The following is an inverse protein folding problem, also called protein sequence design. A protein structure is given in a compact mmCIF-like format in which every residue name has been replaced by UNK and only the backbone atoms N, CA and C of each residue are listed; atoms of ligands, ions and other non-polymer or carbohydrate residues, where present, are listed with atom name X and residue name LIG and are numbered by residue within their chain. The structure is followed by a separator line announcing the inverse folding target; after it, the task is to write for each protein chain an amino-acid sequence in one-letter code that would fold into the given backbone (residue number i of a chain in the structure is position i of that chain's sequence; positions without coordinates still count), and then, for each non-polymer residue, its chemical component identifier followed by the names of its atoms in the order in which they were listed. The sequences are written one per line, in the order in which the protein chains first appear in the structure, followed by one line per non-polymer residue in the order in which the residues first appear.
data_IF_064216959220
#
_entry.id   IF_064216959220
#
_cell.length_a   1.000
_cell.length_b   1.000
_cell.length_c   1.000
_cell.angle_alpha   90.00
_cell.angle_beta   90.00
_cell.angle_gamma   90.00
#
_symmetry.space_group_name_H-M   'P 1'
#
loop_
_entity.id
_entity.type
_entity.pdbx_description
1 polymer ?
#
# COMPACT_ATOMS: atom_id res chain seq x y z
N UNK A 1 16.75 -7.96 13.74
CA UNK A 1 16.42 -7.37 12.66
C UNK A 1 16.37 -5.96 12.36
N UNK A 2 17.39 -5.60 11.40
CA UNK A 2 17.78 -4.00 11.15
C UNK A 2 16.07 -3.28 11.10
N UNK A 3 16.14 -2.10 11.38
CA UNK A 3 14.97 -0.49 11.46
C UNK A 3 15.04 -0.15 10.00
N UNK A 4 13.91 -0.25 8.86
CA UNK A 4 14.03 0.51 7.48
C UNK A 4 14.18 1.50 7.90
N UNK A 5 14.52 2.21 6.89
CA UNK A 5 14.54 3.83 6.83
C UNK A 5 14.34 4.05 5.38
N UNK A 6 13.34 4.81 4.88
CA UNK A 6 12.85 5.25 3.54
C UNK A 6 13.79 6.26 3.09
N UNK A 7 14.71 6.73 2.24
CA UNK A 7 15.31 7.98 1.72
C UNK A 7 15.10 8.00 -0.29
N UNK A 8 15.15 9.16 -0.56
CA UNK A 8 15.00 9.76 -1.95
C UNK A 8 15.99 8.75 -2.67
N UNK A 9 17.38 8.94 -2.54
CA UNK A 9 18.23 7.85 -3.23
C UNK A 9 19.15 7.42 -2.15
N UNK A 10 19.52 6.26 -2.28
CA UNK A 10 20.67 5.56 -1.73
C UNK A 10 22.19 6.03 -2.62
N UNK A 11 23.16 7.15 -1.91
CA UNK A 11 24.55 7.18 -2.34
C UNK A 11 25.43 5.67 -2.32
N UNK A 12 26.81 5.69 -3.05
CA UNK A 12 27.30 4.62 -2.43
C UNK A 12 28.37 4.73 -1.08
N UNK A 13 28.08 5.72 -0.95
CA UNK A 13 29.37 5.65 0.66
C UNK A 13 29.05 6.19 1.87
N UNK A 14 27.58 7.35 1.80
CA UNK A 14 27.62 8.01 3.06
C UNK A 14 26.31 8.25 2.95
N UNK A 15 25.76 8.74 3.64
CA UNK A 15 24.05 8.85 3.82
C UNK A 15 23.91 9.25 5.45
N UNK A 16 23.19 11.11 5.40
CA UNK A 16 23.25 11.63 6.45
C UNK A 16 21.31 11.55 6.79
N UNK A 17 21.15 10.87 7.95
CA UNK A 17 19.58 11.33 8.27
C UNK A 17 19.25 12.55 9.16
N UNK A 18 18.76 13.55 8.40
CA UNK A 18 18.18 14.62 8.96
C UNK A 18 16.45 14.85 10.02
N UNK A 19 16.33 15.64 10.28
CA UNK A 19 14.79 16.36 10.96
C UNK A 19 14.49 15.02 11.47
N UNK A 20 12.88 14.77 11.30
CA UNK A 20 12.02 13.76 11.56
C UNK A 20 12.72 12.16 11.88
N UNK A 21 13.53 12.00 10.62
CA UNK A 21 14.10 10.21 10.34
C UNK A 21 15.05 10.63 11.24
N UNK A 22 16.01 11.35 11.91
CA UNK A 22 17.38 11.68 12.08
C UNK A 22 16.62 12.00 13.82
N UNK A 23 15.60 12.49 13.84
CA UNK A 23 14.82 12.23 15.61
C UNK A 23 14.28 10.99 15.96
N UNK A 24 14.31 9.95 14.94
CA UNK A 24 13.42 8.90 15.21
C UNK A 24 14.87 7.49 15.25
N UNK A 25 15.87 8.20 14.50
CA UNK A 25 16.76 7.25 14.78
C UNK A 25 17.73 7.66 16.21
N UNK A 26 17.70 8.79 16.20
CA UNK A 26 18.64 9.21 17.59
C UNK A 26 17.92 9.51 19.11
N UNK A 27 16.51 9.66 18.91
CA UNK A 27 16.03 9.21 19.68
C UNK A 27 15.16 8.82 20.13
N UNK A 28 14.11 7.98 19.05
CA UNK A 28 13.26 6.94 19.68
C UNK A 28 14.04 5.55 19.77
N UNK A 29 14.70 5.35 18.25
CA UNK A 29 15.99 3.81 18.25
C UNK A 29 16.77 4.45 19.36
N UNK A 30 17.40 4.82 19.47
CA UNK A 30 18.55 5.67 20.58
C UNK A 30 19.62 5.52 19.97
N UNK A 31 20.12 4.85 18.36
CA UNK A 31 21.28 4.27 17.48
C UNK A 31 22.64 4.64 18.15
N UNK A 32 23.53 3.97 18.46
CA UNK A 32 24.68 4.05 18.65
C UNK A 32 25.51 4.27 17.55
N UNK A 33 27.11 4.98 17.54
CA UNK A 33 28.04 4.25 16.59
C UNK A 33 28.37 3.05 16.88
N UNK A 34 28.59 3.14 15.57
CA UNK A 34 28.48 0.86 14.83
C UNK A 34 27.23 0.68 14.88
N UNK A 35 26.25 0.99 15.19
CA UNK A 35 24.63 0.26 14.86
C UNK A 35 24.65 0.50 13.61
N UNK A 36 23.74 -0.35 13.21
CA UNK A 36 23.50 -1.06 11.49
C UNK A 36 21.75 -0.90 11.69
N UNK A 37 21.47 0.18 10.61
CA UNK A 37 20.37 0.00 9.91
C UNK A 37 19.71 -0.41 8.48
N UNK A 38 19.11 -0.62 7.99
CA UNK A 38 18.80 -0.70 6.01
C UNK A 38 18.42 0.41 5.96
N UNK A 39 18.58 0.67 4.87
CA UNK A 39 18.08 2.22 4.12
C UNK A 39 17.55 1.32 2.27
N UNK A 40 16.31 2.05 1.95
CA UNK A 40 15.44 1.76 1.15
C UNK A 40 15.28 3.12 0.95
N UNK A 41 15.00 3.18 -1.34
CA UNK A 41 14.80 4.24 -1.93
C UNK A 41 13.20 3.74 -2.02
N UNK A 42 12.61 2.87 -1.63
CA UNK A 42 11.18 2.32 -1.81
C UNK A 42 10.75 1.46 -3.23
N UNK A 43 12.00 1.46 -4.21
CA UNK A 43 11.48 1.11 -5.22
C UNK A 43 12.84 -0.20 -5.64
N UNK A 44 13.16 -0.88 -4.81
CA UNK A 44 14.05 -1.76 -4.85
C UNK A 44 15.14 -1.73 -3.95
N UNK A 45 16.01 -0.33 -4.42
CA UNK A 45 17.48 -0.39 -3.81
C UNK A 45 17.72 -1.10 -2.57
N UNK A 46 18.46 -1.27 -1.97
CA UNK A 46 18.83 -0.76 -0.32
C UNK A 46 20.67 -1.42 -0.29
N UNK A 47 20.36 -0.82 0.97
CA UNK A 47 21.48 -0.50 1.66
C UNK A 47 21.97 -0.97 3.12
N UNK A 48 22.89 -1.35 3.46
CA UNK A 48 23.14 -1.11 5.19
C UNK A 48 24.13 -0.67 5.36
N UNK A 49 23.20 1.07 6.54
CA UNK A 49 23.98 2.15 6.93
C UNK A 49 24.76 1.50 8.35
N UNK A 50 26.16 1.71 8.46
CA UNK A 50 26.50 1.88 10.09
C UNK A 50 26.75 3.10 10.48
N UNK A 51 26.24 3.47 11.79
CA UNK A 51 26.36 4.37 12.34
C UNK A 51 27.88 5.31 12.26
N UNK A 52 28.10 6.17 12.29
CA UNK A 52 30.00 6.72 12.12
C UNK A 52 29.52 7.86 13.14
N UNK A 53 28.70 8.74 12.89
CA UNK A 53 28.70 9.98 14.07
C UNK A 53 27.22 10.13 14.17
N UNK A 54 27.15 11.01 15.18
CA UNK A 54 25.94 10.97 15.89
C UNK A 54 26.09 12.70 16.20
N UNK A 55 26.09 13.78 15.03
CA UNK A 55 25.98 15.11 14.76
C UNK A 55 25.18 15.79 15.80
N UNK A 56 23.64 15.45 15.81
CA UNK A 56 22.75 16.16 16.77
C UNK A 56 21.69 14.99 17.55
N UNK A 57 20.72 15.28 18.15
CA UNK A 57 19.41 14.81 18.42
C UNK A 57 18.21 14.76 16.92
N UNK A 58 19.00 15.06 15.68
CA UNK A 58 17.79 15.34 14.91
C UNK A 58 18.82 14.90 13.46
N UNK A 59 20.33 14.39 13.68
CA UNK A 59 20.65 14.64 12.55
C UNK A 59 22.08 13.39 12.78
N UNK A 60 22.08 12.26 12.11
CA UNK A 60 23.08 11.22 12.34
C UNK A 60 23.45 10.56 11.02
N UNK A 61 25.18 10.57 10.67
CA UNK A 61 25.38 10.15 9.56
C UNK A 61 26.21 8.38 10.00
N UNK A 62 26.22 8.05 8.38
CA UNK A 62 26.09 6.26 8.42
C UNK A 62 26.89 6.46 7.05
N UNK A 63 27.53 5.23 7.25
CA UNK A 63 29.10 4.78 6.70
C UNK A 63 28.04 3.46 5.77
N UNK A 64 27.53 3.51 3.72
CA UNK A 64 27.06 2.84 3.33
C UNK A 64 27.66 1.24 2.79
N UNK A 65 27.12 0.27 2.75
CA UNK A 65 27.79 -1.31 2.89
C UNK A 65 26.23 -1.81 2.43
N UNK A 66 26.86 -3.10 1.76
CA UNK A 66 25.91 -4.25 1.48
C UNK A 66 25.22 -3.46 0.12
N UNK A 67 25.22 -2.82 -0.99
CA UNK A 67 24.44 -2.48 -1.61
C UNK A 67 23.97 -3.66 -2.50
N UNK A 68 22.25 -3.52 -2.70
CA UNK A 68 21.14 -4.47 -3.01
C UNK A 68 20.43 -4.36 -4.13
N UNK A 69 19.55 -4.96 -5.17
CA UNK A 69 18.39 -4.82 -5.26
C UNK A 69 17.59 -5.84 -5.05
N UNK A 70 16.21 -5.63 -4.56
CA UNK A 70 15.26 -6.65 -4.42
C UNK A 70 14.16 -6.60 -5.80
N UNK A 71 14.34 -7.60 -6.47
CA UNK A 71 12.99 -7.52 -6.94
C UNK A 71 11.56 -7.31 -7.08
N UNK A 72 10.89 -6.37 -7.88
CA UNK A 72 9.72 -5.79 -7.59
C UNK A 72 8.95 -7.27 -6.93
N UNK A 73 7.87 -7.38 -6.03
CA UNK A 73 6.72 -9.21 -5.84
C UNK A 73 6.17 -9.60 -6.98
N UNK A 74 5.92 -10.29 -7.61
CA UNK A 74 5.03 -10.41 -8.26
C UNK A 74 3.85 -11.46 -7.58
N UNK A 75 2.40 -11.36 -7.77
CA UNK A 75 1.97 -10.40 -8.92
C UNK A 75 2.00 -9.18 -7.85
N UNK A 76 1.36 -8.18 -8.64
CA UNK A 76 1.55 -7.05 -8.35
C UNK A 76 -0.46 -7.06 -8.12
N UNK A 77 -0.19 -6.70 -6.85
CA UNK A 77 -1.83 -6.43 -6.01
C UNK A 77 -1.97 -5.15 -5.53
N UNK A 78 -3.44 -4.41 -6.48
CA UNK A 78 -3.62 -3.44 -6.29
C UNK A 78 -4.98 -3.16 -5.99
N UNK A 79 -5.39 -2.62 -4.97
CA UNK A 79 -7.30 -2.45 -4.75
C UNK A 79 -7.78 -0.95 -4.78
N UNK A 80 -9.09 -0.98 -5.54
CA UNK A 80 -9.72 -0.07 -5.59
C UNK A 80 -10.58 0.05 -4.58
N UNK A 81 -10.50 1.03 -3.94
CA UNK A 81 -11.02 1.13 -2.35
C UNK A 81 -11.88 2.65 -2.40
N UNK A 82 -13.06 2.20 -2.20
CA UNK A 82 -14.49 3.27 -2.12
C UNK A 82 -14.62 4.03 -1.05
N UNK A 83 -14.42 5.46 -1.00
CA UNK A 83 -14.39 6.16 0.44
C UNK A 83 -14.83 6.01 1.24
N UNK A 84 -14.01 5.50 2.45
CA UNK A 84 -15.16 4.69 3.67
C UNK A 84 -15.50 6.28 4.46
N UNK A 85 -16.16 6.33 5.63
CA UNK A 85 -17.19 6.96 6.12
C UNK A 85 -16.26 7.87 6.92
N UNK A 86 -15.70 8.68 7.44
CA UNK A 86 -14.76 9.60 7.94
C UNK A 86 -13.22 9.32 8.07
N UNK A 87 -12.73 9.28 9.34
CA UNK A 87 -10.91 8.81 9.55
C UNK A 87 -10.49 7.85 9.28
N UNK A 88 -11.52 6.36 8.89
CA UNK A 88 -11.46 4.87 9.08
C UNK A 88 -10.73 4.80 7.66
N UNK A 89 -10.69 5.61 6.75
CA UNK A 89 -9.29 5.92 5.85
C UNK A 89 -8.25 5.48 5.83
N UNK A 90 -7.41 5.62 6.69
CA UNK A 90 -6.19 6.01 7.16
C UNK A 90 -5.99 4.71 7.71
N UNK A 91 -6.75 3.78 8.87
CA UNK A 91 -6.64 2.85 9.27
C UNK A 91 -6.42 1.61 7.70
N UNK A 92 -7.42 1.73 6.77
CA UNK A 92 -7.61 0.73 6.25
C UNK A 92 -6.58 0.61 4.96
N UNK A 93 -5.90 2.08 4.69
CA UNK A 93 -4.66 2.40 4.22
C UNK A 93 -3.60 1.19 5.05
N UNK A 94 -3.32 1.86 5.79
CA UNK A 94 -2.42 1.17 6.50
C UNK A 94 -1.97 -0.43 6.48
N UNK A 95 -3.30 -0.68 7.11
CA UNK A 95 -4.07 -2.60 7.20
C UNK A 95 -3.55 -3.08 5.75
N UNK A 96 -4.00 -2.56 4.58
CA UNK A 96 -3.85 -2.84 2.89
C UNK A 96 -2.35 -2.91 2.80
N UNK A 97 -1.68 -1.84 3.02
CA UNK A 97 -0.37 -2.11 3.34
C UNK A 97 0.66 -2.75 3.81
N UNK A 98 0.24 -3.24 4.98
CA UNK A 98 0.66 -4.13 6.28
C UNK A 98 0.88 -5.32 5.76
N UNK A 99 -0.60 -5.86 4.73
CA UNK A 99 -0.87 -7.19 4.35
C UNK A 99 0.01 -7.53 2.87
N UNK A 100 0.42 -6.40 2.24
CA UNK A 100 1.01 -6.59 0.87
C UNK A 100 0.54 -5.70 0.07
N UNK A 101 -0.64 -5.11 -0.31
CA UNK A 101 -1.15 -4.27 -1.04
C UNK A 101 0.01 -2.91 -1.74
N UNK A 102 0.36 -3.53 -3.52
CA UNK A 102 0.97 -2.39 -3.41
C UNK A 102 0.56 -0.71 -4.13
N UNK A 103 -0.21 -1.23 -4.53
CA UNK A 103 -1.32 0.68 -5.57
C UNK A 103 -2.70 0.23 -4.51
N UNK A 104 -2.76 1.40 -4.18
CA UNK A 104 -4.49 1.66 -3.50
C UNK A 104 -4.63 2.73 -4.22
N UNK A 105 -5.58 2.92 -5.37
CA UNK A 105 -6.85 3.63 -5.74
C UNK A 105 -8.10 3.98 -4.58
N UNK A 106 -8.35 5.08 -4.51
CA UNK A 106 -9.50 5.86 -4.05
C UNK A 106 -10.41 6.08 -5.11
N UNK A 107 -11.30 5.28 -4.53
CA UNK A 107 -12.74 5.24 -5.73
C UNK A 107 -14.33 6.07 -4.91
N UNK A 108 -14.22 7.42 -5.54
CA UNK A 108 -15.22 8.10 -5.25
C UNK A 108 -16.76 7.26 -5.72
N UNK A 109 -17.38 5.91 -5.48
CA UNK A 109 -18.26 5.31 -5.80
C UNK A 109 -19.75 6.29 -5.24
N UNK A 110 -20.39 5.87 -6.76
CA UNK A 110 -21.86 6.53 -6.24
C UNK A 110 -22.16 6.59 -4.91
N UNK A 111 -22.19 5.65 -4.67
CA UNK A 111 -23.24 5.25 -3.15
C UNK A 111 -22.13 5.66 -1.81
N UNK A 112 -20.58 6.64 -2.05
CA UNK A 112 -19.52 6.58 -1.37
C UNK A 112 -20.33 8.05 -0.12
N UNK A 113 -20.57 7.59 1.12
CA UNK A 113 -21.13 9.10 1.84
C UNK A 113 -19.93 10.04 1.53
N UNK A 114 -18.36 9.88 1.74
CA UNK A 114 -17.61 10.86 1.98
C UNK A 114 -17.33 11.42 0.44
N UNK A 115 -17.30 12.56 0.17
CA UNK A 115 -16.86 13.41 -1.35
C UNK A 115 -15.46 13.75 -1.54
N UNK A 116 -15.03 13.65 -1.77
CA UNK A 116 -13.55 14.65 -2.01
C UNK A 116 -14.01 15.57 -3.39
N UNK A 117 -13.88 16.72 -2.75
CA UNK A 117 -14.04 18.07 -3.75
C UNK A 117 -12.47 17.89 -4.17
N UNK A 118 -12.30 18.60 -5.03
CA UNK A 118 -10.99 19.27 -6.59
C UNK A 118 -10.59 19.51 -5.84
N UNK A 119 -10.47 20.53 -4.43
CA UNK A 119 -9.32 21.29 -3.74
C UNK A 119 -8.89 20.11 -2.28
N UNK A 120 -10.12 19.00 -1.84
CA UNK A 120 -9.46 18.30 -0.99
C UNK A 120 -9.03 17.23 -0.87
N UNK A 121 -9.12 16.65 -2.52
CA UNK A 121 -8.60 15.41 -3.72
C UNK A 121 -6.86 15.32 -3.44
N UNK A 122 -6.20 16.99 -3.52
CA UNK A 122 -4.96 16.74 -3.76
C UNK A 122 -4.55 16.03 -2.30
N UNK A 123 -5.06 17.09 -1.51
CA UNK A 123 -4.32 16.82 0.07
C UNK A 123 -4.75 15.62 0.71
N UNK A 124 -5.82 14.95 0.81
CA UNK A 124 -6.58 13.43 0.86
C UNK A 124 -5.37 12.72 0.78
N UNK A 125 -5.59 12.50 -0.94
CA UNK A 125 -4.46 11.56 -1.31
C UNK A 125 -3.22 11.59 -1.08
N UNK A 126 -2.69 12.72 -1.02
CA UNK A 126 -1.71 13.23 -0.26
C UNK A 126 -1.05 13.00 1.31
N UNK A 127 -2.26 12.60 2.33
CA UNK A 127 -2.66 12.19 3.68
C UNK A 127 -2.43 10.35 3.42
N UNK A 128 -2.80 9.87 2.17
CA UNK A 128 -3.09 8.30 2.19
C UNK A 128 -1.79 8.06 2.06
N UNK A 129 -0.73 8.87 1.16
CA UNK A 129 0.53 8.32 0.61
C UNK A 129 1.50 8.48 1.73
N UNK A 130 1.14 9.67 2.75
CA UNK A 130 2.07 9.60 3.96
C UNK A 130 1.97 8.26 4.91
N UNK A 131 0.66 8.05 4.82
CA UNK A 131 0.12 7.16 5.69
C UNK A 131 0.44 5.36 5.01
N UNK A 132 0.81 5.64 4.12
CA UNK A 132 1.11 4.02 3.40
C UNK A 132 2.68 4.21 3.38
N UNK A 133 3.38 5.13 3.12
CA UNK A 133 5.05 5.30 3.37
C UNK A 133 5.45 5.04 4.78
N UNK A 134 4.59 5.37 5.67
CA UNK A 134 4.95 5.17 7.45
C UNK A 134 4.64 3.56 7.57
N UNK A 135 3.50 2.90 6.70
CA UNK A 135 3.12 1.62 7.23
C UNK A 135 4.26 0.64 6.30
N UNK A 136 4.13 1.22 5.40
CA UNK A 136 5.83 0.20 4.42
C UNK A 136 6.90 0.41 4.94
N UNK A 137 6.81 1.31 5.74
CA UNK A 137 8.92 1.41 6.50
C UNK A 137 8.92 0.64 7.96
N UNK A 138 7.62 0.49 8.82
CA UNK A 138 6.99 -0.45 9.88
C UNK A 138 6.87 -1.79 9.19
N UNK A 139 6.06 -2.07 8.12
CA UNK A 139 6.53 -3.59 7.43
C UNK A 139 7.34 -3.66 6.89
N UNK A 140 8.64 -3.07 6.98
CA UNK A 140 9.79 -3.18 6.35
C UNK A 140 10.02 -3.28 4.93
N UNK A 141 9.00 -2.72 3.69
CA UNK A 141 8.90 -3.49 2.64
C UNK A 141 9.90 -2.60 1.64
N UNK A 142 10.24 -3.04 1.00
CA UNK A 142 11.68 -2.67 0.19
C UNK A 142 11.02 -2.14 -0.80
N UNK A 143 9.52 -1.99 -1.69
CA UNK A 143 8.70 -1.74 -2.14
C UNK A 143 8.02 -0.94 -1.82
N UNK A 144 7.56 0.57 -1.84
CA UNK A 144 6.71 1.13 -1.13
C UNK A 144 5.67 1.45 -2.17
N UNK A 145 4.89 1.15 -1.08
CA UNK A 145 3.23 1.23 -2.07
C UNK A 145 2.87 2.15 -2.75
N UNK A 146 2.08 2.55 -3.66
CA UNK A 146 1.69 3.98 -4.42
C UNK A 146 -0.09 3.85 -3.95
N UNK A 147 -0.59 5.58 -3.63
CA UNK A 147 -1.25 6.23 -3.35
C UNK A 147 -1.81 6.61 -5.03
N UNK A 148 -3.06 5.90 -5.78
CA UNK A 148 -3.41 6.77 -6.85
C UNK A 148 -3.90 8.38 -6.77
N UNK A 149 -4.29 8.40 -7.84
CA UNK A 149 -5.47 9.47 -8.51
C UNK A 149 -6.31 8.76 -7.69
N UNK A 150 -7.47 9.95 -7.50
CA UNK A 150 -9.19 9.73 -7.74
C UNK A 150 -9.77 8.83 -8.52
N UNK A 151 -10.36 7.78 -8.42
CA UNK A 151 -10.63 6.84 -9.58
C UNK A 151 -12.46 7.82 -9.47
N UNK A 152 -12.95 8.35 -10.21
CA UNK A 152 -14.09 8.75 -10.18
C UNK A 152 -14.92 8.37 -11.30
N UNK A 153 -14.08 7.99 -12.18
CA UNK A 153 -14.76 7.16 -13.69
C UNK A 153 -13.65 5.94 -13.76
N UNK A 154 -14.76 4.77 -13.80
CA UNK A 154 -14.08 3.47 -13.53
C UNK A 154 -13.49 3.13 -15.24
N UNK A 155 -14.09 3.59 -16.22
CA UNK A 155 -13.29 3.84 -17.61
C UNK A 155 -11.90 3.86 -17.34
N UNK A 156 -11.38 4.90 -16.59
CA UNK A 156 -10.09 4.85 -16.38
C UNK A 156 -9.05 3.68 -15.73
N UNK A 157 -9.88 2.54 -15.67
CA UNK A 157 -9.30 1.58 -15.22
C UNK A 157 -9.06 0.50 -16.76
N UNK A 158 -9.94 0.82 -17.53
CA UNK A 158 -9.96 0.41 -18.92
C UNK A 158 -7.93 -0.10 -19.34
N UNK A 159 -8.09 -1.60 -19.47
CA UNK A 159 -6.66 -2.30 -20.16
C UNK A 159 -5.71 -2.46 -19.00
N UNK A 160 -6.04 -1.17 -17.65
CA UNK A 160 -4.25 -1.18 -16.73
C UNK A 160 -4.82 -2.74 -15.98
N UNK A 161 -5.17 -3.58 -16.09
CA UNK A 161 -5.27 -5.02 -14.90
C UNK A 161 -5.66 -6.14 -15.78
N UNK A 162 -5.02 -7.13 -15.56
CA UNK A 162 -4.75 -8.64 -16.38
C UNK A 162 -6.34 -9.71 -15.68
N UNK A 163 -6.31 -8.89 -14.50
CA UNK A 163 -7.54 -9.68 -13.58
C UNK A 163 -8.04 -8.28 -12.66
N UNK A 164 -9.66 -8.86 -12.59
CA UNK A 164 -9.98 -7.45 -11.77
C UNK A 164 -11.40 -8.34 -10.67
N UNK A 165 -11.01 -8.31 -9.79
CA UNK A 165 -11.75 -8.92 -8.49
C UNK A 165 -12.50 -8.44 -8.08
N UNK A 166 -14.07 -8.32 -7.78
CA UNK A 166 -15.07 -7.58 -6.94
C UNK A 166 -15.64 -8.42 -6.23
N UNK A 167 -15.31 -7.84 -5.15
CA UNK A 167 -15.83 -8.83 -3.69
C UNK A 167 -17.25 -8.31 -3.12
N UNK A 168 -18.19 -9.11 -3.59
CA UNK A 168 -19.74 -8.35 -3.12
C UNK A 168 -19.97 -9.39 -2.45
N UNK A 169 -21.10 -8.99 -1.39
CA UNK A 169 -21.81 -10.00 -0.31
C UNK A 169 -22.59 -11.18 -1.06
N UNK A 170 -23.51 -10.81 -2.50
CA UNK A 170 -24.38 -11.67 -2.74
C UNK A 170 -23.75 -12.34 -3.67
N UNK A 171 -22.48 -12.39 -3.72
CA UNK A 171 -21.59 -13.28 -4.95
C UNK A 171 -21.81 -14.38 -4.28
N UNK A 172 -21.14 -15.58 -5.33
CA UNK A 172 -21.43 -16.84 -5.12
C UNK A 172 -20.33 -17.38 -5.34
N UNK A 173 -18.93 -17.10 -5.82
CA UNK A 173 -17.87 -17.80 -6.38
C UNK A 173 -17.41 -17.44 -5.35
N UNK A 174 -15.90 -18.40 -4.88
CA UNK A 174 -14.70 -18.37 -3.73
C UNK A 174 -13.69 -17.46 -4.87
N UNK A 175 -13.02 -16.82 -4.02
CA UNK A 175 -11.89 -15.99 -4.73
C UNK A 175 -11.63 -17.10 -5.72
N UNK A 176 -10.91 -16.55 -6.72
CA UNK A 176 -10.24 -17.53 -8.47
C UNK A 176 -9.52 -18.17 -7.49
N UNK A 177 -8.61 -19.67 -7.78
CA UNK A 177 -7.93 -20.39 -7.68
C UNK A 177 -6.31 -19.89 -8.66
N UNK A 178 -6.49 -19.42 -9.68
CA UNK A 178 -4.81 -18.72 -10.28
C UNK A 178 -5.43 -17.12 -10.19
N UNK A 179 -4.64 -16.45 -10.08
CA UNK A 179 -4.01 -15.38 -9.94
C UNK A 179 -3.24 -14.61 -10.86
N UNK A 180 -3.63 -13.72 -11.38
CA UNK A 180 -2.86 -13.04 -12.40
C UNK A 180 -1.36 -12.27 -12.23
N UNK A 181 -1.43 -11.61 -12.85
CA UNK A 181 0.41 -11.20 -12.59
C UNK A 181 -0.06 -9.27 -11.97
N UNK A 182 -0.76 -8.70 -12.72
CA UNK A 182 -1.38 -7.40 -12.35
C UNK A 182 -3.23 -7.64 -12.29
N UNK A 183 -2.97 -7.48 -10.83
CA UNK A 183 -4.18 -8.09 -10.31
C UNK A 183 -5.14 -6.62 -9.68
N UNK A 184 -6.45 -5.92 -9.33
CA UNK A 184 -7.51 -5.44 -9.21
C UNK A 184 -8.44 -5.99 -8.55
N UNK A 185 -8.20 -5.40 -6.77
CA UNK A 185 -8.92 -6.00 -6.36
C UNK A 185 -10.23 -4.97 -5.55
N UNK A 186 -11.68 -5.24 -5.91
CA UNK A 186 -13.02 -3.81 -5.84
C UNK A 186 -13.13 -4.19 -4.50
N UNK A 187 -13.02 -2.83 -3.82
CA UNK A 187 -14.17 -2.77 -2.38
C UNK A 187 -15.03 -1.86 -2.47
N UNK A 188 -16.20 -2.13 -2.58
CA UNK A 188 -17.38 -1.21 -2.68
C UNK A 188 -17.61 -0.59 -1.20
N UNK A 189 -18.53 0.87 -1.51
CA UNK A 189 -18.65 1.63 -0.11
C UNK A 189 -19.60 0.94 0.47
N UNK A 190 -19.87 1.44 1.83
CA UNK A 190 -20.67 0.76 3.13
C UNK A 190 -22.26 0.85 2.18
N UNK A 191 -23.08 1.63 1.37
CA UNK A 191 -24.38 1.52 0.59
C UNK A 191 -24.15 0.58 -0.43
N UNK A 192 -22.91 -0.23 -0.36
CA UNK A 192 -23.07 -1.54 -1.77
C UNK A 192 -22.57 -0.85 -2.76
N UNK A 193 -22.19 -1.28 -3.95
CA UNK A 193 -21.60 -0.56 -5.35
C UNK A 193 -23.19 -0.81 -6.24
N UNK A 194 -23.37 -0.41 -6.75
CA UNK A 194 -24.58 -0.04 -7.36
C UNK A 194 -24.69 -0.92 -8.74
N UNK A 195 -26.14 -1.02 -9.30
CA UNK A 195 -25.93 -1.89 -10.59
C UNK A 195 -25.28 -1.33 -11.81
N UNK A 196 -25.30 -0.08 -12.13
CA UNK A 196 -24.14 0.49 -13.21
C UNK A 196 -23.26 0.48 -12.87
N UNK A 197 -22.21 0.17 -11.72
CA UNK A 197 -21.03 0.64 -11.44
C UNK A 197 -20.55 -1.28 -11.48
N UNK A 198 -21.47 -1.78 -11.03
CA UNK A 198 -21.29 -3.50 -11.28
C UNK A 198 -21.67 -3.70 -12.65
N UNK A 199 -21.98 -3.21 -13.62
CA UNK A 199 -22.39 -3.64 -14.93
C UNK A 199 -20.91 -2.80 -15.44
N UNK A 200 -20.65 -2.06 -15.34
CA UNK A 200 -19.52 -1.26 -15.60
C UNK A 200 -18.23 -2.22 -15.45
N UNK A 201 -18.02 -2.57 -14.42
CA UNK A 201 -16.73 -3.68 -13.61
C UNK A 201 -17.26 -4.78 -14.88
N UNK A 202 -18.25 -5.34 -14.81
CA UNK A 202 -18.17 -6.53 -15.85
C UNK A 202 -17.90 -6.09 -17.53
N UNK A 203 -17.62 -4.94 -17.85
CA UNK A 203 -17.09 -4.40 -19.00
C UNK A 203 -16.05 -4.58 -18.94
N UNK A 204 -15.14 -4.40 -18.32
CA UNK A 204 -13.94 -4.41 -17.83
C UNK A 204 -13.41 -5.63 -17.89
N UNK A 205 -13.74 -6.92 -17.30
CA UNK A 205 -14.06 -8.25 -17.44
C UNK A 205 -13.53 -8.30 -15.73
N UNK A 206 -14.46 -7.88 -14.84
CA UNK A 206 -14.54 -7.92 -13.50
C UNK A 206 -14.94 -9.57 -13.41
N UNK A 207 -14.65 -10.36 -12.66
CA UNK A 207 -15.03 -11.52 -11.70
C UNK A 207 -15.11 -11.19 -10.06
N UNK A 208 -16.49 -11.98 -9.58
CA UNK A 208 -16.86 -11.49 -8.56
C UNK A 208 -16.79 -12.49 -7.58
N UNK A 209 -16.23 -12.29 -6.45
CA UNK A 209 -16.14 -13.09 -5.79
C UNK A 209 -16.41 -13.06 -3.60
N UNK A 210 -16.53 -13.69 -3.15
CA UNK A 210 -17.16 -13.39 -2.09
C UNK A 210 -16.20 -13.93 -0.73
N UNK A 211 -16.00 -13.00 0.59
CA UNK A 211 -15.49 -13.89 1.31
C UNK A 211 -16.00 -14.27 2.52
N UNK A 212 -16.47 -15.55 2.54
CA UNK A 212 -17.63 -15.71 3.38
C UNK A 212 -18.88 -15.30 3.66
N UNK A 213 -19.94 -15.94 4.64
CA UNK A 213 -20.85 -15.40 5.14
C UNK A 213 -21.00 -14.53 5.38
N UNK A 214 -20.07 -13.58 6.07
CA UNK A 214 -20.44 -12.44 7.13
C UNK A 214 -19.96 -11.30 6.13
N UNK A 215 -20.65 -10.25 6.27
CA UNK A 215 -20.41 -8.95 6.00
C UNK A 215 -19.80 -7.59 6.83
N UNK A 216 -18.44 -7.77 5.65
CA UNK A 216 -17.24 -7.03 6.01
C UNK A 216 -17.41 -5.65 6.18
N UNK A 217 -17.25 -5.40 7.16
CA UNK A 217 -17.05 -3.59 6.85
C UNK A 217 -16.07 -3.05 5.78
N UNK A 218 -16.70 -2.31 5.02
CA UNK A 218 -15.52 -1.55 3.71
C UNK A 218 -14.15 -1.34 3.99
N UNK A 219 -13.61 -0.27 5.57
CA UNK A 219 -12.71 -0.14 5.77
C UNK A 219 -11.80 -1.72 6.25
N UNK A 220 -12.20 -3.18 6.54
CA UNK A 220 -11.58 -3.94 7.19
C UNK A 220 -11.65 -5.41 5.53
N UNK A 221 -12.56 -4.75 4.67
CA UNK A 221 -12.81 -5.74 3.10
C UNK A 221 -11.84 -5.56 2.17
N UNK A 222 -11.07 -4.42 2.23
CA UNK A 222 -9.64 -4.12 1.68
C UNK A 222 -8.26 -5.17 2.32
N UNK A 223 -8.04 -5.06 3.12
CA UNK A 223 -7.25 -6.39 3.96
C UNK A 223 -7.65 -7.73 3.71
N UNK A 224 -8.81 -8.14 4.30
CA UNK A 224 -9.20 -9.00 4.23
C UNK A 224 -9.08 -10.16 2.38
N UNK A 225 -9.50 -8.95 2.31
CA UNK A 225 -9.46 -9.63 0.11
C UNK A 225 -8.50 -9.57 -0.29
N UNK A 226 -7.38 -8.81 0.25
CA UNK A 226 -6.13 -8.51 -0.29
C UNK A 226 -4.94 -10.01 0.72
N UNK A 227 -5.60 -10.23 1.75
CA UNK A 227 -5.10 -11.70 2.53
C UNK A 227 -5.25 -13.12 1.67
N UNK A 228 -6.41 -12.94 1.18
CA UNK A 228 -7.03 -13.73 0.46
C UNK A 228 -6.71 -14.14 -1.17
N UNK A 229 -6.49 -13.05 -1.28
CA UNK A 229 -5.52 -13.31 -2.75
C UNK A 229 -4.54 -13.64 -3.08
N UNK A 230 -3.88 -13.07 -1.80
CA UNK A 230 -2.32 -13.15 -1.59
C UNK A 230 -1.78 -14.44 -1.04
N UNK A 231 -2.81 -15.46 -0.39
CA UNK A 231 -2.73 -16.62 -0.03
C UNK A 231 -2.60 -17.73 -1.12
N UNK A 232 -3.15 -17.02 -1.94
CA UNK A 232 -3.06 -18.05 -3.36
C UNK A 232 -2.12 -17.59 -4.42
N UNK A 233 -1.18 -16.86 -4.14
CA UNK A 233 -0.08 -16.43 -4.53
C UNK A 233 1.36 -16.98 -4.42
N UNK A 234 2.84 -16.76 -5.03
CA UNK A 234 3.36 -17.38 -4.19
C UNK A 234 4.39 -16.39 -3.41
N UNK A 235 3.93 -15.03 -3.38
CA UNK A 235 4.22 -14.25 -2.66
C UNK A 235 4.10 -14.48 -0.79
N UNK A 236 3.21 -15.65 -0.55
CA UNK A 236 2.69 -15.88 0.50
C UNK A 236 3.30 -17.47 0.82
N UNK A 237 3.49 -17.95 -0.36
CA UNK A 237 4.49 -19.32 -0.13
C UNK A 237 3.35 -20.14 -1.07
N UNK A 238 3.08 -20.46 -2.10
CA UNK A 238 2.65 -21.40 -2.58
C UNK A 238 3.84 -21.64 -3.91
#
# INVERSE_FOLDING_TARGET
MLHLFRVEQIPSQTLTLTGDAGKHAASALRLRVGEQVKFTDGVGNVAVGTVVDLVSKSEINFALSNHDFVPKPTPTISVLQALPKGDKAVEAVELMVEVGVDEIYPWQAQRSVAQWDAKKQISAVAKWQITADVAAAQARRVWFPRVNDLVTNLDSLQGKFDQIIVFHEESAPPVPAQIAQNVLIVIGPEGSITDSEREKLKELGAVEARMGESILRSRHAGIAAAAAVLSRTARWGQ
#
